data_IF_336976281877
#
_entry.id   IF_336976281877
#
_cell.length_a   1.000
_cell.length_b   1.000
_cell.length_c   1.000
_cell.angle_alpha   90.00
_cell.angle_beta   90.00
_cell.angle_gamma   90.00
#
_symmetry.space_group_name_H-M   'P 1'
#
loop_
_entity.id
_entity.type
_entity.pdbx_description
1 polymer ?
#
# COMPACT_ATOMS: atom_id res chain seq x y z
N UNK A 1 19.18 3.96 2.69
CA UNK A 1 20.32 4.29 1.40
C UNK A 1 20.27 5.23 0.89
N UNK A 2 21.54 5.91 0.23
CA UNK A 2 21.08 6.87 -0.38
C UNK A 2 22.28 7.38 -1.99
N UNK A 3 22.91 6.31 -2.41
CA UNK A 3 22.65 5.85 -3.76
C UNK A 3 23.35 4.38 -4.05
N UNK A 4 22.38 3.68 -5.42
CA UNK A 4 23.17 2.76 -6.12
C UNK A 4 24.67 2.70 -6.88
N UNK A 5 24.98 1.15 -6.96
CA UNK A 5 26.17 1.36 -7.65
C UNK A 5 25.58 1.45 -9.26
N UNK A 6 26.16 1.37 -10.10
CA UNK A 6 25.91 1.50 -11.73
C UNK A 6 25.24 0.20 -12.05
N UNK A 7 26.22 -1.07 -11.81
CA UNK A 7 25.23 -2.40 -12.00
C UNK A 7 23.89 -2.86 -11.46
N UNK A 8 23.86 -2.02 -10.04
CA UNK A 8 22.37 -2.26 -9.49
C UNK A 8 21.17 -1.59 -9.62
N UNK A 9 21.97 -0.04 -10.07
CA UNK A 9 21.33 0.89 -10.84
C UNK A 9 20.28 0.03 -11.80
N UNK A 10 21.06 -0.60 -12.88
CA UNK A 10 20.89 -0.76 -14.26
C UNK A 10 20.04 -2.22 -14.49
N UNK A 11 20.28 -2.83 -13.24
CA UNK A 11 19.65 -4.10 -13.06
C UNK A 11 18.20 -3.90 -12.19
N UNK A 12 18.16 -2.71 -11.56
CA UNK A 12 16.76 -2.58 -11.57
C UNK A 12 15.94 -1.41 -12.54
N UNK A 13 16.67 -0.97 -13.42
CA UNK A 13 15.89 -0.35 -14.65
C UNK A 13 15.57 -1.48 -15.19
N UNK A 14 16.32 -2.40 -15.67
CA UNK A 14 15.90 -3.77 -16.34
C UNK A 14 15.03 -4.43 -15.54
N UNK A 15 14.62 -4.51 -14.84
CA UNK A 15 13.84 -5.54 -13.67
C UNK A 15 12.17 -4.55 -13.63
N UNK A 16 12.47 -3.26 -13.46
CA UNK A 16 10.92 -2.72 -13.54
C UNK A 16 10.85 -2.14 -14.92
N UNK A 17 11.33 -1.44 -15.36
CA UNK A 17 11.04 -0.36 -16.82
C UNK A 17 11.49 -1.02 -18.25
N UNK A 18 12.18 -2.82 -18.34
CA UNK A 18 12.36 -3.10 -18.95
C UNK A 18 13.85 -1.71 -20.15
N UNK A 19 14.37 -0.80 -19.14
CA UNK A 19 15.47 -0.02 -20.20
C UNK A 19 16.38 -0.41 -19.44
N UNK A 20 17.92 0.46 -19.81
CA UNK A 20 18.73 0.72 -19.49
C UNK A 20 19.25 2.29 -19.03
N UNK A 21 18.18 2.70 -19.57
CA UNK A 21 18.23 4.15 -19.38
C UNK A 21 17.17 5.10 -18.75
N UNK A 22 17.26 5.72 -17.66
CA UNK A 22 16.72 5.94 -16.40
C UNK A 22 15.80 7.38 -17.62
N UNK A 23 15.94 8.49 -18.86
CA UNK A 23 15.43 9.21 -18.95
C UNK A 23 14.24 8.29 -19.97
N UNK A 24 14.20 6.89 -19.96
CA UNK A 24 13.02 6.46 -20.32
C UNK A 24 12.17 5.81 -19.42
N UNK A 25 12.32 6.03 -18.18
CA UNK A 25 11.22 6.05 -16.91
C UNK A 25 10.32 6.80 -16.79
N UNK A 26 9.08 6.30 -17.03
CA UNK A 26 7.90 6.93 -16.91
C UNK A 26 7.82 7.63 -15.62
N UNK A 27 7.13 8.94 -14.98
CA UNK A 27 6.15 9.18 -14.48
C UNK A 27 5.25 8.81 -13.43
N UNK A 28 4.51 8.32 -14.47
CA UNK A 28 3.58 7.47 -13.83
C UNK A 28 3.45 6.08 -13.98
N UNK A 29 3.21 5.13 -13.28
CA UNK A 29 2.16 3.81 -13.77
C UNK A 29 1.05 3.25 -13.68
N UNK A 30 0.62 2.57 -14.50
CA UNK A 30 -0.53 2.44 -14.40
C UNK A 30 -1.09 1.11 -12.84
N UNK A 31 0.45 0.31 -12.84
CA UNK A 31 0.32 -0.47 -11.89
C UNK A 31 2.10 -0.52 -11.45
N UNK A 32 2.41 -0.86 -10.20
CA UNK A 32 3.30 -1.38 -9.78
C UNK A 32 3.16 -2.57 -8.71
N UNK A 33 4.16 -3.22 -8.28
CA UNK A 33 4.33 -4.05 -7.82
C UNK A 33 3.44 -5.97 -8.16
N UNK A 34 3.50 -7.20 -7.53
CA UNK A 34 2.95 -8.05 -7.74
C UNK A 34 2.46 -8.66 -6.22
N UNK A 35 1.79 -10.11 -6.17
CA UNK A 35 1.49 -10.40 -5.48
C UNK A 35 2.32 -11.55 -5.12
N UNK A 36 3.25 -11.66 -3.41
CA UNK A 36 3.94 -12.65 -3.28
C UNK A 36 5.22 -12.60 -4.18
N UNK A 37 5.67 -11.56 -4.45
CA UNK A 37 7.14 -11.40 -4.97
C UNK A 37 8.35 -10.83 -4.45
N UNK A 38 9.37 -11.12 -5.01
CA UNK A 38 10.64 -10.28 -4.07
C UNK A 38 10.68 -9.29 -4.08
N UNK A 39 10.12 -8.20 -4.07
CA UNK A 39 10.42 -6.85 -4.11
C UNK A 39 10.53 -6.64 -2.22
N UNK A 40 11.31 -5.86 -2.46
CA UNK A 40 12.07 -5.32 -1.15
C UNK A 40 12.26 -3.91 -1.05
N UNK A 41 12.64 -3.51 0.61
CA UNK A 41 12.65 -1.78 0.43
C UNK A 41 13.72 -1.00 -0.80
N UNK A 42 14.49 -1.87 -0.96
CA UNK A 42 15.73 -1.37 -1.85
C UNK A 42 14.90 -1.11 -3.29
N UNK A 43 13.74 -1.93 -3.55
CA UNK A 43 13.22 -1.49 -4.77
C UNK A 43 12.00 -0.54 -4.92
N UNK A 44 11.69 -0.61 -3.53
CA UNK A 44 10.53 0.23 -3.24
C UNK A 44 11.14 1.95 -3.23
N UNK A 45 12.33 1.97 -2.40
CA UNK A 45 13.48 2.68 -2.60
C UNK A 45 13.87 3.36 -3.62
N UNK A 46 13.91 2.83 -4.89
CA UNK A 46 14.50 3.03 -5.79
C UNK A 46 13.64 3.29 -7.01
N UNK A 47 12.41 2.87 -7.10
CA UNK A 47 11.29 3.16 -7.95
C UNK A 47 10.52 4.23 -7.74
N UNK A 48 10.61 4.96 -5.74
CA UNK A 48 10.15 6.20 -5.61
C UNK A 48 10.93 7.24 -6.05
N UNK A 49 12.29 7.07 -6.48
CA UNK A 49 13.03 8.11 -7.10
C UNK A 49 12.87 8.53 -8.26
N UNK A 50 12.05 7.60 -8.92
CA UNK A 50 11.54 7.89 -10.48
C UNK A 50 9.80 7.98 -10.90
N UNK A 51 9.27 7.56 -9.94
CA UNK A 51 7.79 7.45 -9.99
C UNK A 51 7.51 8.05 -9.16
N UNK A 52 5.93 9.11 -9.51
CA UNK A 52 5.19 9.36 -8.16
C UNK A 52 4.14 9.44 -8.20
N UNK A 53 3.42 8.74 -9.28
CA UNK A 53 2.24 8.30 -9.28
C UNK A 53 1.71 7.08 -10.11
N UNK A 54 0.97 6.14 -8.98
CA UNK A 54 0.51 4.76 -9.21
C UNK A 54 -0.41 4.53 -9.14
N UNK A 55 -1.83 4.05 -10.21
CA UNK A 55 -3.12 3.96 -9.37
C UNK A 55 -3.28 2.69 -8.46
N UNK A 56 -2.21 1.42 -9.17
CA UNK A 56 -2.89 0.24 -8.28
C UNK A 56 -1.26 -0.29 -8.26
N UNK A 57 -1.77 -0.20 -6.67
CA UNK A 57 -0.55 -0.81 -6.12
C UNK A 57 -0.43 -2.29 -5.04
N UNK A 58 0.18 -3.06 -5.37
CA UNK A 58 -0.04 -4.50 -4.76
C UNK A 58 1.70 -4.43 -4.36
N UNK A 59 1.73 -4.70 -3.06
CA UNK A 59 2.88 -4.64 -1.99
C UNK A 59 2.63 -6.23 -1.23
N UNK A 60 1.29 -6.93 -1.52
CA UNK A 60 0.70 -7.73 -0.14
C UNK A 60 1.79 -9.49 -0.69
N UNK A 61 2.37 -9.62 0.44
CA UNK A 61 3.19 -10.99 0.78
C UNK A 61 4.72 -10.69 0.28
N UNK A 62 5.08 -9.61 0.74
CA UNK A 62 6.39 -9.19 -0.35
C UNK A 62 7.27 -8.97 0.69
N UNK A 63 8.89 -8.94 0.39
CA UNK A 63 9.71 -8.70 1.66
C UNK A 63 10.25 -7.17 1.60
N UNK A 64 8.73 -6.23 1.57
CA UNK A 64 9.04 -4.88 2.06
C UNK A 64 8.67 -4.92 3.79
N UNK A 65 9.62 -4.06 4.21
CA UNK A 65 9.27 -3.85 5.74
C UNK A 65 8.76 -2.98 6.19
N UNK A 66 8.18 -2.67 7.03
CA UNK A 66 7.62 -1.37 7.81
C UNK A 66 8.68 -0.13 7.77
N UNK A 67 10.08 0.16 7.62
CA UNK A 67 11.05 1.16 6.74
C UNK A 67 10.17 1.01 5.51
N UNK A 68 10.71 -0.04 4.52
CA UNK A 68 9.98 0.42 3.14
C UNK A 68 8.96 1.22 2.80
N UNK A 69 7.61 0.37 3.23
CA UNK A 69 6.58 1.31 3.55
C UNK A 69 6.53 2.84 3.59
N UNK A 70 7.49 3.28 4.37
CA UNK A 70 7.58 5.30 4.70
C UNK A 70 7.71 5.78 3.00
N UNK A 71 8.01 4.66 2.11
CA UNK A 71 8.52 5.33 0.86
C UNK A 71 7.33 5.74 0.21
N UNK A 72 5.92 5.20 0.23
CA UNK A 72 5.01 5.16 -0.40
C UNK A 72 4.33 6.61 0.13
N UNK A 73 4.94 7.57 1.15
CA UNK A 73 4.60 8.82 1.14
C UNK A 73 5.34 9.58 -0.30
N UNK A 74 5.91 8.76 -1.17
CA UNK A 74 6.03 9.94 -2.22
C UNK A 74 5.25 9.17 -3.31
N UNK A 75 4.81 8.18 -3.11
CA UNK A 75 3.81 7.76 -4.09
C UNK A 75 2.45 8.75 -4.06
N UNK A 76 1.62 9.14 -5.19
CA UNK A 76 0.43 10.14 -5.37
C UNK A 76 -0.61 9.00 -6.09
N UNK A 77 -2.34 9.51 -6.40
CA UNK A 77 -3.12 9.15 -7.22
C UNK A 77 -3.05 7.47 -6.48
N UNK A 78 -3.16 7.08 -5.83
CA UNK A 78 -3.33 5.33 -5.56
C UNK A 78 -4.77 5.29 -4.93
N UNK A 79 -5.49 4.24 -6.41
CA UNK A 79 -6.84 4.08 -6.38
C UNK A 79 -7.08 2.71 -5.66
N UNK A 80 -6.73 1.68 -5.94
CA UNK A 80 -6.17 0.51 -5.12
C UNK A 80 -4.96 0.14 -4.81
N UNK A 81 -5.17 -0.61 -3.64
CA UNK A 81 -3.60 -0.91 -2.25
C UNK A 81 -4.23 -1.71 -1.90
N UNK A 82 -2.81 -2.99 -2.26
CA UNK A 82 -3.34 -4.32 -1.24
C UNK A 82 -1.75 -3.85 -0.81
N UNK A 83 -1.92 -4.37 0.66
CA UNK A 83 -0.66 -4.38 1.39
C UNK A 83 -0.92 -5.58 2.41
N UNK A 84 -1.24 -6.76 2.44
CA UNK A 84 -1.95 -7.67 2.76
C UNK A 84 -0.63 -8.10 3.75
N UNK A 85 -0.83 -8.95 4.85
CA UNK A 85 0.49 -9.77 4.88
C UNK A 85 1.66 -8.66 5.03
N UNK A 86 1.28 -7.43 5.31
CA UNK A 86 2.66 -6.64 5.48
C UNK A 86 2.29 -6.46 7.14
N UNK A 87 3.90 -5.93 7.53
CA UNK A 87 4.09 -5.35 8.60
C UNK A 87 3.50 -3.52 9.06
N UNK A 88 2.14 -3.60 8.73
CA UNK A 88 1.26 -2.36 9.27
C UNK A 88 0.71 -2.09 9.99
N UNK A 89 0.85 -1.46 10.86
CA UNK A 89 0.18 -1.17 12.39
C UNK A 89 -0.18 0.12 12.48
N UNK A 90 -1.06 0.65 13.68
CA UNK A 90 -1.60 2.01 14.20
C UNK A 90 -0.60 2.69 13.97
N UNK A 91 0.60 2.60 14.30
CA UNK A 91 1.44 3.70 14.33
C UNK A 91 2.29 3.64 13.33
N UNK A 92 2.31 3.06 11.65
CA UNK A 92 2.62 3.53 10.48
C UNK A 92 2.01 3.28 9.68
N UNK A 93 0.75 3.54 10.22
CA UNK A 93 -0.95 3.85 8.99
C UNK A 93 -0.45 5.53 8.41
N UNK A 94 0.10 5.99 8.97
CA UNK A 94 0.68 7.37 7.86
C UNK A 94 1.40 7.17 7.07
N UNK A 95 2.00 6.18 6.35
CA UNK A 95 2.40 5.36 4.92
C UNK A 95 1.07 6.02 4.39
N UNK A 96 -0.11 5.64 4.37
CA UNK A 96 -0.87 5.38 3.53
C UNK A 96 -1.94 6.12 3.77
N UNK A 97 -2.19 6.96 4.63
CA UNK A 97 -3.20 7.98 4.85
C UNK A 97 -3.77 9.14 3.73
N UNK A 98 -2.49 9.74 3.30
CA UNK A 98 -2.26 10.31 2.22
C UNK A 98 -3.04 10.17 1.10
N UNK A 99 -3.07 9.18 0.76
CA UNK A 99 -4.03 8.73 -0.67
C UNK A 99 -5.25 9.33 -0.66
N UNK A 100 -5.46 10.63 -1.35
CA UNK A 100 -7.11 10.92 -1.28
C UNK A 100 -7.97 10.27 -2.00
N UNK A 101 -7.58 9.34 -3.18
CA UNK A 101 -8.35 8.96 -4.09
C UNK A 101 -8.27 7.39 -4.25
N UNK A 102 -7.81 6.81 -3.24
CA UNK A 102 -7.88 5.77 -2.41
C UNK A 102 -9.43 5.09 -2.28
N UNK A 103 -9.84 4.30 -3.48
CA UNK A 103 -11.12 3.26 -3.58
C UNK A 103 -11.12 2.06 -2.94
N UNK A 104 -10.04 1.45 -3.28
CA UNK A 104 -10.23 -0.04 -2.66
C UNK A 104 -8.62 -0.38 -2.20
N UNK A 105 -8.64 -1.01 -0.42
CA UNK A 105 -8.15 -1.25 0.47
C UNK A 105 -8.19 -2.79 0.99
N UNK A 106 -6.91 -3.15 0.66
CA UNK A 106 -6.84 -4.97 1.20
C UNK A 106 -5.39 -4.74 2.09
N UNK A 107 -6.02 -4.69 3.72
CA UNK A 107 -4.74 -5.15 5.01
C UNK A 107 -5.06 -6.42 5.69
N UNK A 108 -5.71 -7.52 5.23
CA UNK A 108 -5.68 -8.60 6.06
C UNK A 108 -3.83 -9.15 6.27
N UNK A 109 -3.72 -9.84 7.40
CA UNK A 109 -2.71 -10.33 8.05
C UNK A 109 -1.91 -9.15 8.41
N UNK A 110 -2.14 -7.96 9.20
CA UNK A 110 -1.47 -6.98 9.50
C UNK A 110 -1.72 -6.96 10.83
N UNK A 111 -1.26 -5.76 11.48
CA UNK A 111 -1.46 -5.64 12.98
C UNK A 111 -2.07 -4.51 13.26
N UNK A 112 -3.01 -3.78 12.31
CA UNK A 112 -4.06 -2.64 12.26
C UNK A 112 -4.89 -3.16 13.16
N UNK A 113 -5.34 -2.26 14.42
CA UNK A 113 -6.60 -2.56 15.18
C UNK A 113 -7.56 -1.95 14.74
N UNK A 114 -8.89 -2.26 15.31
CA UNK A 114 -10.10 -1.65 15.01
C UNK A 114 -9.96 0.12 15.19
N UNK A 115 -8.90 0.49 16.10
CA UNK A 115 -8.82 2.07 15.96
C UNK A 115 -8.01 1.99 14.86
N UNK A 116 -6.83 1.70 14.36
CA UNK A 116 -6.16 1.64 12.96
C UNK A 116 -7.73 1.79 11.91
N UNK A 117 -8.46 0.90 11.85
CA UNK A 117 -9.46 0.68 10.77
C UNK A 117 -10.61 2.08 11.00
N UNK A 118 -10.62 1.99 12.02
CA UNK A 118 -11.34 3.25 12.13
C UNK A 118 -10.81 4.83 11.74
N UNK A 119 -9.66 4.79 11.82
CA UNK A 119 -8.79 5.71 11.18
C UNK A 119 -8.77 5.55 9.54
N UNK A 120 -8.40 4.92 9.15
CA UNK A 120 -8.75 4.67 7.92
C UNK A 120 -9.93 5.15 6.97
N UNK A 121 -11.25 4.51 7.91
CA UNK A 121 -12.58 5.04 7.22
C UNK A 121 -12.61 6.23 7.42
N UNK A 122 -12.31 7.30 8.25
CA UNK A 122 -12.09 8.83 8.66
C UNK A 122 -11.37 8.93 7.72
N UNK A 123 -10.33 8.64 7.36
CA UNK A 123 -8.78 9.44 5.96
C UNK A 123 -9.62 9.29 4.41
N UNK A 124 -10.54 8.08 4.36
CA UNK A 124 -10.55 7.92 2.97
C UNK A 124 -11.84 8.29 2.78
N UNK A 125 -11.93 9.22 2.15
CA UNK A 125 -13.80 10.04 1.87
C UNK A 125 -14.21 9.61 0.62
N UNK A 126 -13.36 8.50 -0.30
CA UNK A 126 -13.77 8.10 -1.51
C UNK A 126 -13.55 6.53 -1.66
N UNK A 127 -13.22 5.90 -0.13
CA UNK A 127 -13.01 4.28 -0.28
C UNK A 127 -14.46 3.80 -0.89
N UNK A 128 -14.23 3.22 -1.25
CA UNK A 128 -15.74 2.03 -1.95
C UNK A 128 -15.16 0.47 -1.37
N UNK A 129 -14.44 -0.17 -1.48
CA UNK A 129 -13.86 -1.58 -0.43
C UNK A 129 -12.89 -1.44 0.45
N UNK A 130 -13.12 -2.03 1.56
CA UNK A 130 -12.25 -2.20 2.63
C UNK A 130 -12.25 -3.68 2.73
N UNK A 131 -11.31 -4.49 3.10
CA UNK A 131 -10.85 -5.99 3.31
C UNK A 131 -9.64 -6.05 4.38
N UNK A 132 -10.09 -6.50 4.85
CA UNK A 132 -9.57 -6.92 6.60
C UNK A 132 -10.05 -7.44 7.58
N UNK A 133 -9.60 -7.61 8.79
CA UNK A 133 -9.12 -8.39 9.64
C UNK A 133 -9.55 -8.00 11.41
N UNK A 134 -10.08 -8.23 11.71
CA UNK A 134 -10.29 -7.85 13.17
C UNK A 134 -10.25 -9.08 14.67
N UNK A 135 -10.13 -8.96 15.80
CA UNK A 135 -10.67 -9.66 16.86
C UNK A 135 -11.96 -10.27 17.08
N UNK A 136 -12.59 -11.53 16.63
CA UNK A 136 -13.82 -11.84 17.33
C UNK A 136 -14.65 -11.45 17.99
N UNK A 137 -13.98 -10.98 19.09
CA UNK A 137 -14.04 -10.36 20.22
C UNK A 137 -15.07 -8.70 19.96
N UNK A 138 -14.47 -7.94 18.99
CA UNK A 138 -14.16 -6.34 18.62
C UNK A 138 -15.38 -6.57 17.21
N UNK A 139 -16.02 -8.28 16.99
CA UNK A 139 -17.27 -7.72 15.65
C UNK A 139 -18.06 -7.22 15.89
N UNK A 140 -18.31 -6.07 17.18
CA UNK A 140 -19.61 -5.52 17.01
C UNK A 140 -18.75 -4.24 16.41
N UNK A 141 -17.83 -3.82 16.16
CA UNK A 141 -17.68 -2.55 15.01
C UNK A 141 -17.77 -2.63 13.69
N UNK A 142 -18.07 -3.82 13.25
CA UNK A 142 -18.52 -4.03 11.78
C UNK A 142 -20.17 -3.21 11.55
N UNK A 143 -20.94 -3.93 12.85
CA UNK A 143 -22.21 -3.08 12.64
C UNK A 143 -22.40 -1.47 12.67
N UNK A 144 -21.79 -1.29 13.75
CA UNK A 144 -20.97 0.44 14.28
C UNK A 144 -20.28 1.05 12.40
N UNK A 145 -19.50 0.61 11.85
CA UNK A 145 -18.78 1.16 10.75
C UNK A 145 -20.05 1.11 9.45
N UNK A 146 -20.62 -0.34 9.41
CA UNK A 146 -21.55 -0.36 8.29
C UNK A 146 -22.49 0.70 8.55
N UNK A 147 -23.07 0.99 9.97
CA UNK A 147 -24.16 2.03 9.92
C UNK A 147 -22.82 3.70 9.31
N UNK A 148 -21.96 4.00 10.14
CA UNK A 148 -21.65 4.90 9.95
C UNK A 148 -21.44 5.25 8.61
N UNK A 149 -20.58 4.47 7.66
CA UNK A 149 -20.22 4.55 6.23
C UNK A 149 -20.63 3.27 5.40
N UNK A 150 -22.35 3.90 4.96
CA UNK A 150 -23.40 2.70 4.34
C UNK A 150 -22.77 2.32 3.31
N UNK A 151 -21.92 3.61 2.78
CA UNK A 151 -21.48 3.08 1.09
C UNK A 151 -20.50 2.74 0.52
N UNK A 152 -19.23 2.06 1.96
CA UNK A 152 -18.31 1.44 1.64
C UNK A 152 -18.79 -0.34 2.02
N UNK A 153 -18.01 -1.29 0.76
CA UNK A 153 -18.20 -2.50 1.63
C UNK A 153 -17.11 -3.15 2.08
N UNK A 154 -17.44 -3.52 3.22
CA UNK A 154 -16.75 -3.74 4.41
C UNK A 154 -17.03 -5.39 3.99
N UNK A 155 -15.42 -6.28 3.83
CA UNK A 155 -15.57 -7.24 3.62
C UNK A 155 -14.31 -7.38 5.11
N UNK A 156 -14.89 -7.67 6.32
CA UNK A 156 -14.23 -7.71 7.42
C UNK A 156 -14.22 -9.34 7.53
N UNK A 157 -13.01 -10.57 7.82
CA UNK A 157 -12.87 -11.09 8.80
C UNK A 157 -13.01 -10.97 10.16
N UNK A 158 -12.96 -12.71 10.59
CA UNK A 158 -13.01 -12.87 12.25
C UNK A 158 -11.64 -13.42 12.45
N UNK A 159 -10.75 -12.86 13.06
CA UNK A 159 -10.17 -13.95 13.63
C UNK A 159 -9.31 -13.93 15.53
#
# INVERSE_FOLDING_TARGET
MTKFSKSREKYLLEKYFNTKNKKNIPAYLSQFGCRDCDTTDEDLFFLTQYITEVNHLALGGTFVTEHGLQYLKKLNNVEYLDLRSMRLNDDNLDCILHFKNLEYLYIKFTDVTVNGISKILQSFSGLQTLIAEIPENESNFIELWQQQYPKVELIISLR
#
